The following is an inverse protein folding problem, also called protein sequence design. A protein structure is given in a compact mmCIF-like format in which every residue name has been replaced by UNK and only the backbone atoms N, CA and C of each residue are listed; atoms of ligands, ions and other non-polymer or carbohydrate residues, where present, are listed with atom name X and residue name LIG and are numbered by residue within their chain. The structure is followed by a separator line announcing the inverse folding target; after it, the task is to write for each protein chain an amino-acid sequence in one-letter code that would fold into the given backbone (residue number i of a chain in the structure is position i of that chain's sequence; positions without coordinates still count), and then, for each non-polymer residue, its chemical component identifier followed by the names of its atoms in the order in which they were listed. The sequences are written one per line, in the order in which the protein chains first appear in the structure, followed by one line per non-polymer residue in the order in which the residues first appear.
data_IF_844973741833
#
_entry.id   IF_844973741833
#
_cell.length_a   1.000
_cell.length_b   1.000
_cell.length_c   1.000
_cell.angle_alpha   90.00
_cell.angle_beta   90.00
_cell.angle_gamma   90.00
#
_symmetry.space_group_name_H-M   'P 1'
#
loop_
_entity.id
_entity.type
_entity.pdbx_description
1 polymer ?
#
# COMPACT_ATOMS: atom_id res chain seq x y z
N UNK A 1 -6.36 -25.28 44.21
CA UNK A 1 -4.74 -24.87 43.50
C UNK A 1 -4.56 -23.25 44.12
N UNK A 2 -3.90 -22.81 45.15
CA UNK A 2 -4.17 -21.68 45.43
C UNK A 2 -2.52 -21.02 45.93
N UNK A 3 -1.78 -20.72 45.55
CA UNK A 3 -0.48 -20.50 46.08
C UNK A 3 -0.48 -19.20 46.69
N UNK A 4 -0.28 -19.28 47.85
CA UNK A 4 0.51 -18.10 48.57
C UNK A 4 1.64 -18.80 49.66
N UNK A 5 2.86 -18.39 49.25
CA UNK A 5 3.98 -18.18 50.48
C UNK A 5 3.97 -17.55 51.60
N UNK A 6 4.33 -18.47 52.51
CA UNK A 6 4.16 -17.44 53.94
C UNK A 6 5.58 -17.15 53.81
N UNK A 7 5.08 -15.52 55.18
CA UNK A 7 5.79 -14.37 55.57
C UNK A 7 6.29 -15.53 56.89
N UNK A 8 7.44 -15.30 56.80
CA UNK A 8 8.71 -15.21 58.23
C UNK A 8 8.63 -14.29 58.86
N UNK A 9 8.06 -14.07 60.40
CA UNK A 9 8.20 -13.02 61.07
C UNK A 9 9.27 -13.26 61.76
N UNK A 10 10.30 -12.47 61.88
CA UNK A 10 11.46 -12.64 63.12
C UNK A 10 11.04 -11.87 63.75
N UNK A 11 11.30 -12.24 65.21
CA UNK A 11 11.13 -11.93 66.43
C UNK A 11 12.20 -11.38 67.07
N UNK A 12 12.25 -10.13 67.22
CA UNK A 12 13.68 -9.17 67.83
C UNK A 12 13.59 -9.04 69.18
N UNK A 13 15.01 -9.70 69.90
CA UNK A 13 14.86 -9.61 71.29
C UNK A 13 14.80 -8.36 72.03
N UNK A 14 13.54 -8.27 73.04
CA UNK A 14 13.75 -7.25 73.83
C UNK A 14 15.13 -7.02 74.89
N UNK A 15 15.67 -6.23 74.74
CA UNK A 15 17.56 -6.10 75.49
C UNK A 15 18.15 -4.95 74.87
N UNK A 16 17.79 -4.10 74.16
CA UNK A 16 18.93 -2.85 74.15
C UNK A 16 18.56 -1.02 74.16
N UNK A 17 18.60 -1.04 75.47
CA UNK A 17 18.35 0.38 75.92
C UNK A 17 19.53 0.55 75.72
N UNK A 18 19.73 1.37 74.33
CA UNK A 18 20.82 2.14 74.10
C UNK A 18 20.61 3.13 73.20
N UNK A 19 20.69 4.85 73.50
CA UNK A 19 20.22 6.09 73.02
C UNK A 19 20.66 6.04 71.88
N UNK A 20 20.02 5.34 70.78
CA UNK A 20 20.16 6.26 69.40
C UNK A 20 19.49 7.21 69.68
N UNK A 21 19.31 8.89 70.00
CA UNK A 21 18.40 9.90 69.52
C UNK A 21 18.73 9.83 67.85
N UNK A 22 17.60 9.85 67.30
CA UNK A 22 17.38 10.29 65.89
C UNK A 22 17.74 11.56 66.40
N UNK A 23 18.85 12.29 65.47
CA UNK A 23 18.68 13.87 64.95
C UNK A 23 17.88 13.66 63.91
N UNK A 24 17.09 14.96 64.35
CA UNK A 24 15.98 15.21 63.17
C UNK A 24 16.51 15.05 62.11
N UNK A 25 15.59 14.81 60.78
CA UNK A 25 14.73 15.20 59.86
C UNK A 25 15.89 16.12 59.13
N UNK A 26 16.57 15.85 58.17
CA UNK A 26 17.25 16.44 57.12
C UNK A 26 17.41 15.60 55.78
N UNK A 27 18.06 14.69 55.70
CA UNK A 27 18.37 13.47 55.13
C UNK A 27 17.88 12.97 54.00
N UNK A 28 16.56 12.20 54.61
CA UNK A 28 15.85 11.10 54.18
C UNK A 28 14.43 11.83 53.78
N UNK A 29 14.20 13.53 54.06
CA UNK A 29 13.49 14.22 53.41
C UNK A 29 13.95 14.46 52.00
N UNK A 30 15.39 14.94 52.21
CA UNK A 30 15.61 15.57 51.05
C UNK A 30 15.64 14.64 49.88
N UNK A 31 16.00 13.12 50.38
CA UNK A 31 15.93 12.32 49.15
C UNK A 31 14.71 11.94 48.35
N UNK A 32 13.88 11.67 49.14
CA UNK A 32 11.77 11.81 49.15
C UNK A 32 11.63 13.56 48.16
N UNK A 33 12.10 14.31 48.56
CA UNK A 33 11.74 15.40 47.47
C UNK A 33 12.13 15.34 46.26
N UNK A 34 14.16 14.82 46.45
CA UNK A 34 14.28 14.59 45.20
C UNK A 34 13.57 13.75 44.06
N UNK A 35 13.34 13.15 44.86
CA UNK A 35 12.85 11.69 43.91
C UNK A 35 11.15 11.97 43.58
N UNK A 36 10.46 12.49 44.37
CA UNK A 36 9.12 13.14 43.83
C UNK A 36 9.36 14.08 42.74
N UNK A 37 10.26 15.09 42.93
CA UNK A 37 10.66 16.06 41.74
C UNK A 37 11.19 15.32 40.18
N UNK A 38 12.04 14.29 40.53
CA UNK A 38 12.32 13.30 39.43
C UNK A 38 11.04 12.22 39.03
N UNK A 39 10.23 11.83 39.54
CA UNK A 39 9.20 11.14 39.25
C UNK A 39 8.62 11.93 38.60
N UNK A 40 7.99 13.46 39.14
CA UNK A 40 7.44 14.59 38.45
C UNK A 40 7.76 15.10 37.34
N UNK A 41 8.70 15.02 37.17
CA UNK A 41 9.66 15.74 35.67
C UNK A 41 9.74 14.18 34.60
N UNK A 42 9.80 13.32 35.50
CA UNK A 42 9.46 11.61 34.53
C UNK A 42 8.00 11.81 34.27
N UNK A 43 7.28 11.57 35.29
CA UNK A 43 5.36 12.18 34.21
C UNK A 43 5.35 12.73 33.41
N UNK A 44 5.96 14.47 33.83
CA UNK A 44 5.45 15.40 32.77
C UNK A 44 5.94 15.02 31.50
N UNK A 45 7.56 14.45 31.48
CA UNK A 45 8.29 14.08 30.10
C UNK A 45 7.66 13.29 29.66
N UNK A 46 6.97 12.03 30.20
CA UNK A 46 5.98 10.84 29.88
C UNK A 46 4.90 11.26 28.82
N UNK A 47 3.93 12.09 29.64
CA UNK A 47 2.87 13.23 29.53
C UNK A 47 3.22 13.92 28.36
N UNK A 48 4.25 14.83 28.19
CA UNK A 48 4.51 15.51 26.75
C UNK A 48 4.56 14.61 25.58
N UNK A 49 5.68 13.32 25.94
CA UNK A 49 5.60 12.37 24.41
C UNK A 49 4.86 11.67 24.16
N UNK A 50 3.99 11.49 25.33
CA UNK A 50 2.89 10.58 24.52
C UNK A 50 1.77 11.90 23.67
N UNK A 51 1.84 12.92 24.16
CA UNK A 51 1.00 13.74 23.94
C UNK A 51 1.77 14.05 22.03
N UNK A 52 2.70 14.22 21.89
CA UNK A 52 3.78 14.88 20.56
C UNK A 52 3.40 13.46 19.73
N UNK A 53 3.40 12.12 20.31
CA UNK A 53 3.28 10.80 19.66
C UNK A 53 1.78 10.74 18.98
N UNK A 54 0.88 10.78 19.71
CA UNK A 54 -0.39 11.45 19.25
C UNK A 54 -0.79 12.41 18.28
N UNK A 55 -0.39 13.80 18.65
CA UNK A 55 -0.07 15.01 17.36
C UNK A 55 0.20 14.34 16.16
N UNK A 56 1.63 13.62 16.16
CA UNK A 56 2.33 12.97 14.94
C UNK A 56 1.18 12.37 14.57
N UNK A 57 0.55 11.24 14.99
CA UNK A 57 -0.35 10.03 14.54
C UNK A 57 -1.49 10.88 13.96
N UNK A 58 -2.03 11.86 14.50
CA UNK A 58 -3.51 12.67 13.89
C UNK A 58 -2.45 13.30 12.88
N UNK A 59 -1.62 13.55 12.33
CA UNK A 59 -1.14 14.58 11.33
C UNK A 59 -0.72 13.41 9.87
N UNK A 60 -0.35 12.63 10.04
CA UNK A 60 -0.15 11.86 9.43
C UNK A 60 -1.72 11.02 8.96
N UNK A 61 -2.87 10.58 9.62
CA UNK A 61 -3.69 10.30 9.59
C UNK A 61 -4.45 11.29 8.58
N UNK A 62 -4.42 12.38 8.97
CA UNK A 62 -4.65 14.00 7.99
C UNK A 62 -4.21 14.35 6.86
N UNK A 63 -2.54 14.08 6.44
CA UNK A 63 -2.24 13.81 5.53
C UNK A 63 -2.33 12.35 4.58
N UNK A 64 -2.66 11.68 4.88
CA UNK A 64 -3.31 10.31 4.54
C UNK A 64 -4.67 10.40 3.68
N UNK A 65 -5.78 11.12 4.52
CA UNK A 65 -6.86 11.52 4.24
C UNK A 65 -7.12 12.86 2.92
N UNK A 66 -6.20 13.62 2.77
CA UNK A 66 -5.98 14.70 2.24
C UNK A 66 -5.03 13.87 0.84
N UNK A 67 -4.13 12.70 0.62
CA UNK A 67 -3.90 11.99 0.01
C UNK A 67 -4.94 11.63 -0.84
N UNK A 68 -5.40 10.96 -0.39
CA UNK A 68 -6.61 9.32 -1.09
C UNK A 68 -7.41 9.97 -1.62
N UNK A 69 -7.92 11.89 -1.53
CA UNK A 69 -9.04 12.79 -1.83
C UNK A 69 -8.15 12.95 -3.51
N UNK A 70 -6.93 13.77 -3.06
CA UNK A 70 -6.00 14.45 -3.79
C UNK A 70 -6.05 13.23 -5.06
N UNK A 71 -5.51 12.12 -5.11
CA UNK A 71 -5.08 11.55 -5.34
C UNK A 71 -6.24 10.53 -6.60
N UNK A 72 -7.13 9.89 -5.55
CA UNK A 72 -8.00 8.93 -5.71
C UNK A 72 -9.27 9.67 -6.55
N UNK A 73 -9.65 10.85 -5.35
CA UNK A 73 -11.25 11.42 -4.89
C UNK A 73 -12.10 10.98 -4.23
N UNK A 74 -11.47 9.91 -3.27
CA UNK A 74 -11.86 9.29 -1.85
C UNK A 74 -12.64 10.80 -1.16
N UNK A 75 -13.45 10.47 -0.68
CA UNK A 75 -13.84 11.08 0.54
C UNK A 75 -13.23 10.75 1.88
N UNK A 76 -13.32 11.07 2.91
CA UNK A 76 -12.51 11.03 3.77
C UNK A 76 -13.10 10.05 4.67
N UNK A 77 -14.33 9.29 4.47
CA UNK A 77 -15.21 8.20 5.30
C UNK A 77 -14.68 6.91 4.15
N UNK A 78 -14.78 7.35 2.74
CA UNK A 78 -13.83 6.52 2.44
C UNK A 78 -12.95 5.66 2.35
N UNK A 79 -11.91 6.85 2.51
CA UNK A 79 -10.82 6.86 2.74
C UNK A 79 -10.41 6.03 3.97
N UNK A 80 -11.18 6.33 5.37
CA UNK A 80 -10.92 5.54 6.24
C UNK A 80 -11.36 3.91 5.89
N UNK A 81 -12.37 3.96 5.45
CA UNK A 81 -13.10 2.22 5.07
C UNK A 81 -11.74 1.44 4.48
N UNK A 82 -11.18 2.02 3.35
CA UNK A 82 -9.82 1.39 2.82
C UNK A 82 -8.67 0.92 3.69
N UNK A 83 -8.41 2.27 4.68
CA UNK A 83 -7.41 2.17 5.68
C UNK A 83 -7.54 1.06 6.65
N UNK A 84 -8.40 1.24 7.27
CA UNK A 84 -9.65 0.24 8.09
C UNK A 84 -9.54 -1.40 7.40
N UNK A 85 -9.80 -1.53 6.17
CA UNK A 85 -10.07 -2.79 5.36
C UNK A 85 -8.17 -3.52 5.42
N UNK A 86 -7.06 -2.85 5.26
CA UNK A 86 -5.72 -2.75 5.36
C UNK A 86 -5.83 -3.37 6.64
N UNK A 87 -5.84 -2.46 8.02
CA UNK A 87 -5.54 -3.02 8.98
C UNK A 87 -6.22 -4.35 9.55
N UNK A 88 -7.44 -4.44 9.17
CA UNK A 88 -8.01 -5.89 10.04
C UNK A 88 -7.73 -6.71 8.77
N UNK A 89 -7.01 -6.72 7.96
CA UNK A 89 -6.38 -7.64 6.23
C UNK A 89 -5.05 -8.15 7.30
N UNK A 90 -4.55 -6.95 7.54
CA UNK A 90 -3.37 -7.49 8.14
C UNK A 90 -3.05 -8.07 9.56
N UNK A 91 -4.11 -7.89 10.44
CA UNK A 91 -4.87 -8.51 11.87
C UNK A 91 -4.89 -9.81 11.67
N UNK A 92 -5.18 -9.67 10.76
CA UNK A 92 -6.05 -11.44 10.19
C UNK A 92 -5.30 -12.44 9.66
N UNK A 93 -4.22 -11.83 8.31
CA UNK A 93 -3.42 -12.38 7.69
C UNK A 93 -2.34 -11.99 7.88
N UNK A 94 -1.71 -11.39 8.34
CA UNK A 94 -0.26 -10.37 8.15
C UNK A 94 0.92 -11.26 8.78
N UNK A 95 0.40 -12.31 9.68
CA UNK A 95 1.37 -13.45 10.51
C UNK A 95 1.34 -14.76 9.42
N UNK A 96 1.08 -14.62 8.34
CA UNK A 96 1.14 -15.47 7.37
C UNK A 96 2.42 -14.79 6.25
N UNK A 97 2.63 -13.83 6.28
CA UNK A 97 3.69 -13.13 5.53
C UNK A 97 4.86 -12.97 5.89
N UNK A 98 6.23 -13.75 5.58
CA UNK A 98 7.07 -12.79 5.84
C UNK A 98 7.83 -11.44 5.13
N UNK A 99 8.99 -10.54 6.01
CA UNK A 99 8.59 -9.28 4.94
C UNK A 99 10.32 -9.84 4.16
N UNK A 100 9.89 -10.76 3.32
CA UNK A 100 11.15 -11.17 2.34
C UNK A 100 10.39 -10.48 0.52
N UNK A 101 10.57 -10.61 -0.45
CA UNK A 101 10.48 -10.24 -1.57
C UNK A 101 9.21 -10.79 -2.02
N UNK A 102 9.57 -12.75 -1.73
CA UNK A 102 7.99 -13.37 -1.59
C UNK A 102 7.57 -13.35 -0.75
N UNK A 103 7.50 -13.19 0.42
CA UNK A 103 6.14 -12.57 1.73
C UNK A 103 5.88 -11.98 1.12
N UNK A 104 6.37 -10.22 0.64
CA UNK A 104 5.40 -8.93 0.15
C UNK A 104 4.72 -9.41 -0.80
N UNK A 105 5.17 -10.40 -2.08
CA UNK A 105 4.37 -10.66 -3.12
C UNK A 105 3.57 -11.21 -3.01
N UNK A 106 3.44 -12.24 -1.91
CA UNK A 106 2.13 -12.82 -1.42
C UNK A 106 1.23 -12.05 -0.84
N UNK A 107 1.65 -10.96 0.14
CA UNK A 107 1.25 -10.37 0.73
C UNK A 107 0.45 -9.51 -0.11
N UNK A 108 0.97 -8.49 -1.28
CA UNK A 108 0.30 -7.65 -2.13
C UNK A 108 -1.04 -8.77 -3.44
N UNK A 109 -0.65 -9.63 -3.55
CA UNK A 109 -1.70 -10.82 -4.37
C UNK A 109 -3.09 -11.06 -3.34
N UNK A 110 -2.48 -11.26 -2.25
CA UNK A 110 -3.92 -11.85 -0.76
C UNK A 110 -4.74 -10.35 -1.16
N UNK A 111 -4.19 -9.26 -0.71
CA UNK A 111 -4.80 -7.83 -0.49
C UNK A 111 -5.75 -7.89 -1.85
N UNK A 112 -4.54 -7.30 -2.58
CA UNK A 112 -5.42 -6.14 -3.67
C UNK A 112 -5.99 -7.30 -5.09
N UNK A 113 -5.95 -8.51 -4.55
CA UNK A 113 -6.69 -9.50 -5.47
C UNK A 113 -8.39 -9.09 -4.84
N UNK A 114 -8.07 -8.76 -3.41
CA UNK A 114 -9.60 -8.94 -3.05
C UNK A 114 -10.48 -7.31 -3.29
N UNK A 115 -9.63 -6.63 -3.09
CA UNK A 115 -9.88 -5.54 -3.22
C UNK A 115 -10.15 -4.60 -5.07
N UNK A 116 -9.66 -5.61 -5.40
CA UNK A 116 -9.58 -5.57 -7.43
C UNK A 116 -11.03 -6.71 -7.67
N UNK A 117 -11.04 -7.26 -7.06
CA UNK A 117 -12.73 -8.61 -7.27
C UNK A 117 -13.36 -7.48 -6.58
N UNK A 118 -13.28 -6.79 -6.00
CA UNK A 118 -14.78 -6.05 -5.94
C UNK A 118 -15.74 -5.28 -6.51
N UNK A 119 -14.75 -5.17 -7.47
CA UNK A 119 -15.36 -4.62 -9.07
C UNK A 119 -15.34 -6.06 -10.35
N UNK A 120 -16.58 -5.87 -10.86
CA UNK A 120 -16.84 -7.06 -11.83
C UNK A 120 -15.53 -6.96 -12.72
N UNK A 121 -15.08 -5.76 -13.61
CA UNK A 121 -14.40 -5.73 -14.47
C UNK A 121 -13.21 -6.55 -14.17
N UNK A 122 -12.43 -6.38 -12.68
CA UNK A 122 -10.84 -6.62 -11.95
C UNK A 122 -11.67 -7.92 -11.48
N UNK A 123 -12.81 -8.36 -11.38
CA UNK A 123 -12.64 -10.00 -10.96
C UNK A 123 -12.89 -11.18 -11.84
N UNK A 124 -12.80 -12.51 -11.11
CA UNK A 124 -12.87 -13.72 -12.09
C UNK A 124 -14.28 -13.44 -12.75
N UNK A 125 -15.11 -12.78 -13.14
CA UNK A 125 -15.65 -12.18 -14.37
C UNK A 125 -15.34 -11.78 -15.47
N UNK A 126 -14.05 -11.09 -15.26
CA UNK A 126 -13.17 -10.82 -16.76
C UNK A 126 -12.25 -11.57 -17.18
N UNK A 127 -12.69 -12.14 -18.41
CA UNK A 127 -12.24 -13.29 -19.01
C UNK A 127 -10.50 -12.74 -18.91
N UNK A 128 -10.03 -11.37 -19.38
CA UNK A 128 -8.48 -11.18 -19.31
C UNK A 128 -7.66 -11.07 -18.23
N UNK A 129 -8.41 -10.57 -17.11
CA UNK A 129 -7.67 -10.86 -15.53
C UNK A 129 -7.71 -11.93 -15.05
N UNK A 130 -9.01 -12.97 -15.12
CA UNK A 130 -8.97 -14.74 -15.05
C UNK A 130 -7.97 -15.06 -15.50
N UNK A 131 -7.75 -15.24 -16.92
CA UNK A 131 -6.36 -15.95 -17.48
C UNK A 131 -4.97 -15.33 -16.93
N UNK A 132 -4.74 -13.71 -16.86
CA UNK A 132 -3.53 -13.32 -16.49
C UNK A 132 -3.30 -13.97 -14.20
N UNK A 133 -4.76 -13.59 -13.96
CA UNK A 133 -4.19 -13.86 -12.17
C UNK A 133 -4.58 -15.19 -12.27
N UNK A 134 -5.48 -15.77 -12.83
CA UNK A 134 -5.75 -16.95 -12.51
C UNK A 134 -6.52 -17.38 -10.93
N UNK A 135 -6.38 -16.86 -10.39
CA UNK A 135 -6.49 -17.00 -8.83
C UNK A 135 -7.40 -15.66 -8.03
N UNK A 136 -8.85 -14.96 -9.43
CA UNK A 136 -9.24 -13.84 -9.07
C UNK A 136 -10.51 -14.39 -7.98
N UNK A 137 -10.97 -13.95 -7.16
CA UNK A 137 -12.07 -13.83 -6.20
C UNK A 137 -13.54 -13.63 -7.29
N UNK A 138 -14.71 -14.13 -6.82
CA UNK A 138 -16.04 -13.79 -7.78
C UNK A 138 -16.23 -12.51 -6.45
N UNK A 139 -16.79 -11.61 -7.55
CA UNK A 139 -17.11 -10.44 -5.91
C UNK A 139 -18.31 -10.53 -4.62
N UNK A 140 -18.99 -11.46 -4.83
CA UNK A 140 -19.29 -12.31 -3.74
C UNK A 140 -18.85 -12.47 -2.81
N UNK A 141 -17.29 -13.36 -3.04
CA UNK A 141 -16.75 -13.71 -2.40
C UNK A 141 -15.24 -13.17 -1.79
N UNK A 142 -15.10 -11.78 -2.40
CA UNK A 142 -14.33 -10.80 -2.06
C UNK A 142 -15.74 -10.06 -1.04
N UNK A 143 -16.51 -9.97 -0.71
CA UNK A 143 -16.94 -9.23 -0.29
C UNK A 143 -17.24 -10.08 1.26
N UNK A 144 -17.64 -11.59 1.28
CA UNK A 144 -17.83 -12.24 2.61
C UNK A 144 -16.39 -12.42 2.41
N UNK A 145 -15.29 -12.34 2.50
CA UNK A 145 -13.77 -12.25 2.68
C UNK A 145 -13.72 -11.24 3.79
N UNK A 146 -14.37 -9.88 3.23
CA UNK A 146 -14.15 -8.87 4.11
C UNK A 146 -15.04 -9.03 5.34
N UNK A 147 -16.24 -8.97 4.83
CA UNK A 147 -17.29 -9.59 6.26
C UNK A 147 -16.26 -10.37 7.20
N UNK A 148 -16.23 -11.51 7.01
CA UNK A 148 -14.83 -12.62 7.83
C UNK A 148 -13.76 -12.08 8.89
N UNK A 149 -13.12 -10.69 8.41
CA UNK A 149 -12.37 -10.22 8.74
C UNK A 149 -12.97 -8.34 9.28
N UNK A 150 -13.97 -8.79 9.56
CA UNK A 150 -15.13 -7.61 10.53
C UNK A 150 -15.42 -6.17 9.99
N UNK A 151 -15.16 -6.28 8.32
CA UNK A 151 -15.10 -4.79 7.16
C UNK A 151 -16.53 -5.36 6.73
N UNK A 152 -16.74 -3.94 6.47
CA UNK A 152 -17.86 -4.27 5.46
C UNK A 152 -17.83 -4.22 3.56
N UNK A 153 -18.27 -5.57 3.50
CA UNK A 153 -17.47 -5.82 2.37
C UNK A 153 -17.94 -5.07 1.34
N UNK A 154 -19.66 -5.41 1.21
CA UNK A 154 -20.50 -4.77 0.29
C UNK A 154 -20.29 -3.24 0.49
N UNK A 155 -20.20 -2.39 1.88
CA UNK A 155 -19.48 -0.96 1.50
C UNK A 155 -18.62 -0.72 0.44
N UNK A 156 -17.26 -1.46 0.81
CA UNK A 156 -16.02 -1.42 0.35
C UNK A 156 -16.30 -1.33 -1.52
N UNK A 157 -17.27 -2.61 -1.64
CA UNK A 157 -17.53 -2.75 -3.14
C UNK A 157 -18.19 -1.56 -3.29
N UNK A 158 -19.20 -0.59 -3.07
CA UNK A 158 -19.43 -0.25 -3.48
C UNK A 158 -18.47 1.72 -3.70
N UNK A 159 -17.90 1.72 -2.43
CA UNK A 159 -16.86 2.49 -2.40
C UNK A 159 -15.84 2.55 -3.94
N UNK A 160 -15.17 1.51 -4.37
CA UNK A 160 -14.47 1.44 -5.10
C UNK A 160 -15.31 1.28 -6.65
N UNK A 161 -16.68 0.73 -6.79
CA UNK A 161 -17.00 0.60 -7.96
C UNK A 161 -17.70 2.27 -8.20
N UNK A 162 -18.00 2.86 -7.23
CA UNK A 162 -18.06 4.32 -7.50
C UNK A 162 -16.92 5.30 -7.88
N UNK A 163 -15.60 5.16 -7.32
CA UNK A 163 -14.66 5.66 -7.56
C UNK A 163 -13.67 5.53 -9.56
N UNK A 164 -13.76 4.17 -9.91
CA UNK A 164 -13.83 3.57 -10.54
C UNK A 164 -14.44 3.93 -11.82
N UNK A 165 -16.00 4.19 -11.54
CA UNK A 165 -17.15 5.04 -12.41
C UNK A 165 -16.64 6.06 -12.58
N UNK A 166 -16.03 7.31 -11.72
CA UNK A 166 -16.14 8.65 -11.84
C UNK A 166 -14.29 9.09 -12.03
N UNK A 167 -13.67 8.20 -11.45
CA UNK A 167 -11.99 8.64 -11.50
C UNK A 167 -11.53 9.54 -13.19
N UNK A 168 -11.85 8.91 -14.34
CA UNK A 168 -11.66 9.49 -15.39
C UNK A 168 -12.39 10.91 -15.75
N UNK A 169 -13.52 11.19 -15.59
CA UNK A 169 -14.20 12.40 -15.49
C UNK A 169 -13.53 13.27 -14.42
N UNK A 170 -13.53 13.53 -13.23
CA UNK A 170 -12.40 13.69 -11.95
C UNK A 170 -11.23 14.12 -12.39
N UNK A 171 -10.70 13.20 -13.59
CA UNK A 171 -9.15 13.62 -13.76
C UNK A 171 -8.21 12.81 -12.66
N UNK A 172 -8.93 11.72 -11.71
CA UNK A 172 -8.07 11.00 -10.41
C UNK A 172 -7.60 9.54 -11.33
N UNK A 173 -6.65 8.96 -10.66
CA UNK A 173 -6.44 7.47 -10.90
C UNK A 173 -7.51 6.71 -10.47
N UNK A 174 -7.08 5.61 -11.33
CA UNK A 174 -8.28 4.67 -11.18
C UNK A 174 -7.77 3.64 -10.24
N UNK A 175 -8.20 3.42 -8.90
CA UNK A 175 -7.60 2.90 -7.68
C UNK A 175 -8.09 1.32 -7.96
N UNK A 176 -9.02 0.61 -8.76
CA UNK A 176 -9.77 -0.49 -8.57
C UNK A 176 -8.48 -1.18 -9.46
N UNK A 177 -8.85 -0.64 -11.06
CA UNK A 177 -7.43 -1.05 -11.68
C UNK A 177 -5.88 -0.76 -11.11
N UNK A 178 -5.32 0.14 -10.79
CA UNK A 178 -4.12 -0.10 -9.84
C UNK A 178 -4.31 -1.34 -8.98
N UNK A 179 -4.93 -1.72 -8.24
CA UNK A 179 -5.55 -3.00 -7.70
C UNK A 179 -5.06 -3.84 -8.56
N UNK A 180 -5.82 -4.10 -9.47
CA UNK A 180 -5.56 -5.71 -10.58
C UNK A 180 -3.96 -5.69 -10.94
N UNK A 181 -3.35 -4.23 -10.92
CA UNK A 181 -2.49 -4.76 -11.79
C UNK A 181 -1.62 -4.99 -11.47
N UNK A 182 -1.09 -4.48 -9.66
CA UNK A 182 -0.34 -4.82 -8.40
C UNK A 182 -0.92 -6.45 -8.43
N UNK A 183 -2.10 -6.80 -8.41
CA UNK A 183 -2.71 -7.93 -7.86
C UNK A 183 -1.58 -9.33 -8.85
N UNK A 184 -1.88 -9.19 -9.90
CA UNK A 184 -0.97 -9.61 -11.60
C UNK A 184 -0.03 -9.86 -11.57
N UNK A 185 0.88 -8.68 -11.04
CA UNK A 185 2.59 -8.77 -11.15
C UNK A 185 2.78 -8.99 -9.79
N UNK A 186 1.99 -9.08 -8.05
CA UNK A 186 1.98 -10.13 -7.24
C UNK A 186 1.88 -11.71 -7.38
N UNK A 187 1.37 -11.95 -8.15
CA UNK A 187 0.42 -13.19 -8.83
C UNK A 187 1.51 -14.09 -9.29
N UNK A 188 2.25 -15.38 -8.35
CA UNK A 188 2.79 -16.06 -8.94
C UNK A 188 2.01 -17.64 -9.16
N UNK A 189 1.77 -17.74 -10.48
CA UNK A 189 1.40 -19.07 -10.79
C UNK A 189 2.21 -19.94 -12.23
N UNK A 190 1.34 -21.42 -12.32
CA UNK A 190 2.41 -22.15 -13.10
C UNK A 190 1.81 -21.13 -15.04
N UNK A 191 0.25 -20.98 -14.25
CA UNK A 191 -0.35 -20.28 -16.05
C UNK A 191 0.34 -18.88 -16.17
N UNK A 192 0.62 -17.99 -14.89
CA UNK A 192 1.54 -16.77 -14.72
C UNK A 192 2.75 -17.42 -16.09
N UNK A 193 3.78 -18.41 -14.91
CA UNK A 193 5.04 -18.52 -15.71
C UNK A 193 5.35 -18.93 -17.27
N UNK A 194 4.37 -19.29 -17.33
CA UNK A 194 4.00 -20.01 -18.59
C UNK A 194 3.94 -18.89 -19.72
N UNK A 195 2.94 -17.91 -19.73
CA UNK A 195 2.70 -16.78 -20.02
C UNK A 195 4.20 -16.28 -19.98
N UNK A 196 4.71 -16.13 -18.66
CA UNK A 196 5.88 -14.86 -19.01
C UNK A 196 6.79 -15.73 -20.08
N UNK A 197 7.10 -16.77 -20.29
CA UNK A 197 7.40 -17.46 -21.46
C UNK A 197 7.43 -16.65 -22.86
N UNK A 198 6.10 -16.39 -23.02
CA UNK A 198 5.89 -15.55 -24.23
C UNK A 198 5.76 -14.28 -24.19
N UNK A 199 5.80 -13.45 -23.54
CA UNK A 199 5.34 -11.89 -23.08
C UNK A 199 5.62 -11.36 -21.55
N UNK A 200 5.64 -9.84 -21.46
CA UNK A 200 5.32 -9.40 -19.94
C UNK A 200 4.06 -9.10 -20.01
N UNK A 201 3.61 -10.50 -19.26
CA UNK A 201 2.09 -10.55 -18.21
C UNK A 201 2.22 -8.89 -17.36
N UNK A 202 3.29 -8.47 -16.85
CA UNK A 202 2.87 -7.62 -15.85
C UNK A 202 2.79 -6.08 -16.58
N UNK A 203 3.18 -6.05 -17.60
CA UNK A 203 3.55 -5.06 -18.26
C UNK A 203 1.57 -4.84 -19.42
N UNK A 204 1.11 -6.15 -19.57
CA UNK A 204 0.27 -6.65 -20.35
C UNK A 204 -1.37 -5.98 -19.54
N UNK A 205 -0.82 -6.16 -18.15
CA UNK A 205 -2.25 -6.24 -17.76
C UNK A 205 -2.39 -4.94 -17.01
N UNK A 206 -1.16 -4.00 -17.47
CA UNK A 206 -1.73 -2.34 -17.03
C UNK A 206 -1.16 -1.58 -18.44
N UNK A 207 -0.02 -0.88 -18.56
CA UNK A 207 0.05 0.08 -19.89
C UNK A 207 -0.07 -0.47 -21.13
N UNK A 208 0.81 -1.90 -21.16
CA UNK A 208 0.79 -2.27 -22.53
C UNK A 208 -0.75 -2.87 -22.86
N UNK A 209 -1.02 -3.59 -21.85
CA UNK A 209 -2.53 -3.83 -22.59
C UNK A 209 -3.32 -2.73 -22.85
N UNK A 210 -3.91 -1.58 -22.10
CA UNK A 210 -4.38 -1.03 -22.76
C UNK A 210 -4.20 -0.16 -23.83
N UNK A 211 -2.68 0.51 -24.34
CA UNK A 211 -1.64 0.96 -25.42
C UNK A 211 -2.62 -0.25 -26.30
N UNK A 212 -2.44 -1.60 -26.02
CA UNK A 212 -2.96 -2.60 -27.45
C UNK A 212 -4.33 -2.81 -27.47
N UNK A 213 -5.13 -2.35 -26.62
CA UNK A 213 -6.40 -2.39 -26.24
C UNK A 213 -7.25 -1.13 -27.26
N UNK A 214 -6.52 -0.17 -27.27
CA UNK A 214 -6.46 1.38 -28.08
C UNK A 214 -7.70 2.09 -26.84
N UNK A 215 -8.31 1.43 -25.64
CA UNK A 215 -8.94 2.02 -24.23
C UNK A 215 -8.10 2.30 -23.50
N UNK A 216 -7.08 3.84 -23.41
CA UNK A 216 -6.43 4.23 -22.69
C UNK A 216 -6.70 5.86 -22.14
N UNK A 217 -7.34 5.74 -20.92
CA UNK A 217 -7.68 6.96 -20.33
C UNK A 217 -6.65 8.02 -20.06
N UNK A 218 -6.56 8.97 -19.49
CA UNK A 218 -5.11 9.93 -18.54
C UNK A 218 -5.26 9.39 -17.07
N UNK A 219 -6.76 8.42 -16.65
CA UNK A 219 -6.27 8.08 -15.45
C UNK A 219 -5.92 6.90 -15.48
N UNK A 220 -6.18 6.25 -16.69
CA UNK A 220 -5.54 4.90 -17.10
C UNK A 220 -3.59 5.09 -16.74
N UNK A 221 -3.58 5.67 -17.66
CA UNK A 221 -1.94 6.47 -17.37
C UNK A 221 -1.45 6.41 -16.69
N UNK A 222 -2.18 7.21 -15.68
CA UNK A 222 -1.46 7.94 -14.69
C UNK A 222 -1.44 6.49 -13.35
N UNK A 223 -2.59 5.74 -13.47
CA UNK A 223 -2.92 4.51 -12.63
C UNK A 223 -1.87 3.50 -12.90
N UNK A 224 -1.57 3.14 -14.21
CA UNK A 224 -0.42 1.98 -14.52
C UNK A 224 0.88 2.86 -14.23
N UNK A 225 1.49 4.08 -14.35
CA UNK A 225 2.58 4.40 -13.63
C UNK A 225 2.97 4.35 -12.41
N UNK A 226 1.85 4.62 -11.99
CA UNK A 226 1.71 4.67 -9.89
C UNK A 226 1.89 3.50 -10.02
N UNK A 227 1.16 2.12 -10.05
CA UNK A 227 0.99 0.72 -9.89
C UNK A 227 2.08 0.48 -10.13
N UNK A 228 2.45 0.60 -11.37
CA UNK A 228 4.24 -0.15 -11.17
C UNK A 228 5.21 0.21 -10.22
N UNK A 229 5.14 1.78 -10.08
CA UNK A 229 6.10 1.97 -8.87
C UNK A 229 5.84 1.93 -7.96
N UNK A 230 4.35 1.92 -7.47
CA UNK A 230 3.95 1.38 -5.97
C UNK A 230 4.30 0.05 -5.66
N UNK A 231 3.91 -0.85 -6.60
CA UNK A 231 4.51 -2.41 -6.66
C UNK A 231 5.76 -2.69 -6.36
N UNK A 232 6.42 -2.13 -7.45
CA UNK A 232 7.96 -2.25 -7.07
C UNK A 232 9.07 -1.74 -5.67
N UNK A 233 8.43 -0.46 -5.42
CA UNK A 233 8.63 -0.19 -3.98
C UNK A 233 7.84 -1.46 -2.67
N UNK A 234 6.99 -2.25 -3.16
CA UNK A 234 6.39 -2.66 -2.35
C UNK A 234 7.01 -4.38 -1.87
N UNK A 235 7.56 -4.61 -3.25
CA UNK A 235 7.91 -5.95 -3.40
C UNK A 235 9.57 -5.84 -2.61
N UNK A 236 9.82 -4.61 -2.82
CA UNK A 236 11.17 -4.30 -1.41
C UNK A 236 11.24 -3.31 -0.66
N UNK A 237 9.96 -3.58 0.24
CA UNK A 237 9.75 -3.25 1.48
C UNK A 237 10.62 -3.91 2.52
N UNK A 238 11.22 -3.32 3.55
CA UNK A 238 11.92 -4.28 4.64
C UNK A 238 11.10 -4.50 5.61
N UNK A 239 9.63 -3.64 5.98
CA UNK A 239 9.10 -3.54 7.15
C UNK A 239 7.71 -4.85 6.44
N UNK A 240 7.80 -5.25 5.12
CA UNK A 240 6.23 -5.37 4.94
C UNK A 240 5.40 -5.01 5.19
N UNK A 241 5.05 -3.73 5.13
CA UNK A 241 4.03 -2.90 5.26
C UNK A 241 3.55 -2.30 3.73
N UNK A 242 2.99 -3.37 3.05
CA UNK A 242 2.47 -2.70 1.78
C UNK A 242 1.50 -1.50 2.02
N UNK A 243 1.01 -1.27 2.35
CA UNK A 243 -0.39 -0.05 2.24
C UNK A 243 0.67 1.55 2.82
N UNK A 244 1.42 1.09 3.98
CA UNK A 244 2.35 2.33 4.13
C UNK A 244 3.38 2.58 2.63
N UNK A 245 3.74 1.47 2.53
CA UNK A 245 4.37 1.83 0.64
C UNK A 245 3.29 2.46 0.20
N UNK A 246 2.35 2.38 -0.21
CA UNK A 246 1.90 3.04 -1.15
C UNK A 246 1.50 4.17 -0.61
N UNK A 247 0.70 4.51 0.51
CA UNK A 247 0.70 6.31 1.12
C UNK A 247 1.98 6.87 1.06
N UNK A 248 3.21 6.05 1.47
CA UNK A 248 4.29 7.16 1.56
C UNK A 248 4.55 7.22 -0.14
N UNK A 249 4.23 6.40 -0.87
CA UNK A 249 4.79 7.00 -2.59
C UNK A 249 3.86 8.20 -3.02
N UNK A 250 2.67 7.95 -3.00
CA UNK A 250 1.63 9.06 -2.85
C UNK A 250 1.77 10.35 -1.86
N UNK A 251 2.24 10.29 -1.03
CA UNK A 251 2.98 11.93 -0.56
C UNK A 251 3.81 12.16 -1.20
N UNK A 252 4.72 11.09 -1.06
CA UNK A 252 5.53 11.51 -2.04
C UNK A 252 5.52 12.23 -3.28
N UNK A 253 4.70 11.83 -4.32
CA UNK A 253 4.08 11.97 -5.16
C UNK A 253 3.49 13.70 -5.01
N UNK A 254 2.49 13.92 -4.52
CA UNK A 254 1.58 14.69 -4.04
C UNK A 254 2.48 16.18 -3.45
N UNK A 255 3.69 15.80 -3.14
CA UNK A 255 4.69 16.78 -2.75
C UNK A 255 5.53 17.40 -3.33
N UNK A 256 6.13 16.07 -4.52
CA UNK A 256 6.62 16.67 -5.42
C UNK A 256 8.06 15.99 -5.37
N UNK A 257 8.14 15.04 -4.31
CA UNK A 257 9.34 14.75 -3.87
C UNK A 257 9.95 13.95 -4.96
N UNK A 258 9.56 12.79 -5.23
CA UNK A 258 9.38 12.30 -6.61
C UNK A 258 8.74 12.35 -7.38
N UNK A 259 9.40 12.34 -8.86
CA UNK A 259 8.39 12.52 -10.47
C UNK A 259 8.31 10.47 -10.99
N UNK A 260 6.83 10.98 -10.78
CA UNK A 260 6.24 9.81 -11.12
C UNK A 260 6.57 8.75 -12.57
N UNK A 261 6.74 9.56 -13.43
CA UNK A 261 7.54 9.23 -14.82
C UNK A 261 8.73 9.23 -14.72
N UNK A 262 9.53 9.66 -13.61
CA UNK A 262 10.91 9.71 -13.79
C UNK A 262 11.69 8.56 -13.61
N UNK A 263 11.07 7.91 -11.86
CA UNK A 263 10.79 6.73 -11.28
C UNK A 263 10.00 5.44 -11.91
N UNK A 264 9.24 5.43 -12.94
CA UNK A 264 8.71 4.65 -13.94
C UNK A 264 9.50 4.36 -14.90
N UNK A 265 10.44 5.51 -15.80
CA UNK A 265 11.10 4.91 -16.17
C UNK A 265 12.60 4.58 -16.32
N UNK A 266 13.35 4.72 -14.11
CA UNK A 266 14.30 3.96 -14.06
C UNK A 266 13.65 2.75 -13.22
N UNK A 267 12.56 2.24 -13.56
CA UNK A 267 12.03 0.35 -13.39
C UNK A 267 13.13 -0.14 -14.96
N UNK A 268 12.99 0.47 -15.78
CA UNK A 268 13.57 -0.02 -17.00
C UNK A 268 15.08 -0.14 -17.06
N UNK A 269 15.75 0.99 -16.47
CA UNK A 269 16.98 1.29 -16.23
C UNK A 269 17.38 2.10 -14.83
N UNK A 270 18.16 1.41 -14.26
CA UNK A 270 18.31 2.36 -12.91
C UNK A 270 19.45 3.36 -13.07
N UNK A 271 18.98 4.91 -12.72
CA UNK A 271 20.21 5.60 -12.73
C UNK A 271 19.66 6.46 -14.12
N UNK A 272 19.49 5.76 -15.23
CA UNK A 272 19.30 6.48 -16.66
C UNK A 272 18.07 6.41 -17.61
N UNK A 273 17.20 7.43 -17.18
CA UNK A 273 15.92 7.32 -17.44
C UNK A 273 15.76 7.86 -18.83
N UNK A 274 16.50 8.42 -19.68
CA UNK A 274 16.23 8.53 -21.25
C UNK A 274 17.11 6.76 -21.79
N UNK A 275 17.61 6.21 -21.21
CA UNK A 275 17.92 4.80 -21.54
C UNK A 275 16.76 4.40 -21.16
N UNK A 276 15.77 4.24 -19.96
CA UNK A 276 14.65 3.59 -19.61
C UNK A 276 13.78 3.70 -20.34
N UNK A 277 13.74 5.22 -21.56
CA UNK A 277 12.51 5.53 -22.44
C UNK A 277 12.55 5.00 -23.55
N UNK A 278 14.27 4.66 -23.92
CA UNK A 278 14.20 3.62 -24.79
C UNK A 278 14.16 2.78 -24.94
N UNK A 279 14.00 1.83 -23.73
CA UNK A 279 13.64 0.19 -23.76
C UNK A 279 12.27 0.16 -23.28
N UNK A 280 11.73 1.41 -22.93
CA UNK A 280 9.72 0.95 -22.95
C UNK A 280 9.29 1.33 -24.05
N UNK A 281 9.87 2.28 -25.17
CA UNK A 281 9.54 2.43 -26.55
C UNK A 281 9.45 1.14 -27.28
N UNK A 282 10.71 0.19 -27.25
CA UNK A 282 10.98 -1.30 -27.34
C UNK A 282 10.10 -1.95 -27.11
N UNK A 283 10.04 -2.22 -25.59
CA UNK A 283 8.57 -2.86 -25.05
C UNK A 283 7.45 -3.05 -25.77
N UNK A 284 6.68 -1.50 -25.91
CA UNK A 284 5.46 -1.07 -26.19
C UNK A 284 5.31 -1.56 -27.60
N UNK A 285 6.82 -1.60 -28.48
CA UNK A 285 6.48 -1.52 -29.86
C UNK A 285 6.47 -3.04 -29.94
N UNK A 286 7.33 -4.24 -29.15
CA UNK A 286 6.74 -5.61 -28.81
C UNK A 286 5.28 -6.32 -29.49
N UNK A 287 5.27 -6.35 -30.21
CA UNK A 287 3.82 -7.60 -30.44
C UNK A 287 4.46 -8.52 -29.87
N UNK A 288 3.59 -9.23 -29.47
CA UNK A 288 3.42 -10.60 -28.10
C UNK A 288 2.29 -11.64 -28.99
N UNK A 289 2.33 -12.92 -28.58
CA UNK A 289 0.84 -13.37 -28.47
C UNK A 289 -0.27 -12.88 -27.34
N UNK A 290 0.21 -12.20 -26.69
CA UNK A 290 -1.05 -11.63 -25.58
C UNK A 290 -1.41 -10.52 -26.45
N UNK A 291 -0.60 -9.34 -26.72
CA UNK A 291 -0.98 -8.10 -27.42
C UNK A 291 -1.84 -8.50 -28.32
N UNK A 292 -1.73 -9.97 -29.47
CA UNK A 292 -2.33 -10.45 -30.61
C UNK A 292 -3.89 -10.85 -29.89
N UNK A 293 -3.86 -11.55 -29.16
CA UNK A 293 -5.05 -11.62 -28.29
C UNK A 293 -5.61 -10.45 -27.88
N UNK A 294 -5.23 -8.99 -27.09
CA UNK A 294 -6.05 -7.90 -26.96
C UNK A 294 -6.34 -7.48 -28.52
N UNK A 295 -5.58 -7.36 -29.53
CA UNK A 295 -5.65 -6.34 -30.48
C UNK A 295 -7.25 -7.48 -30.94
N UNK A 296 -7.49 -8.70 -31.38
CA UNK A 296 -8.72 -9.73 -31.63
C UNK A 296 -9.72 -9.16 -30.98
N UNK A 297 -9.58 -8.88 -29.57
CA UNK A 297 -10.98 -8.45 -28.87
C UNK A 297 -11.34 -6.97 -29.08
N UNK A 298 -10.87 -6.17 -29.49
CA UNK A 298 -10.59 -4.50 -28.74
C UNK A 298 -9.63 -3.49 -29.99
N UNK A 299 -10.20 -2.43 -30.04
CA UNK A 299 -9.78 -1.48 -30.43
C UNK A 299 -9.32 -1.34 -32.18
N UNK A 300 -9.48 -0.36 -32.73
CA UNK A 300 -9.00 -0.40 -34.07
C UNK A 300 -7.37 0.11 -34.18
N UNK A 301 -6.87 -0.13 -35.05
CA UNK A 301 -5.60 0.46 -35.49
C UNK A 301 -4.87 1.87 -35.19
N UNK A 302 -5.87 3.14 -35.67
CA UNK A 302 -5.87 4.46 -34.48
C UNK A 302 -5.75 4.58 -33.48
N UNK A 303 -6.82 4.06 -32.71
CA UNK A 303 -6.94 3.95 -31.64
C UNK A 303 -5.87 3.62 -30.49
N UNK A 304 -5.02 2.50 -30.63
CA UNK A 304 -3.85 1.96 -30.63
C UNK A 304 -2.61 2.89 -30.78
N UNK A 305 -2.77 3.69 -32.06
CA UNK A 305 -1.12 4.36 -32.01
C UNK A 305 -1.34 5.59 -31.23
N UNK A 306 -2.72 5.84 -31.15
CA UNK A 306 -3.24 7.12 -30.45
C UNK A 306 -2.78 6.34 -28.84
N UNK A 307 -3.59 5.99 -28.29
CA UNK A 307 -3.33 5.23 -26.81
C UNK A 307 -1.50 5.59 -26.78
N UNK A 308 -0.41 4.68 -27.70
CA UNK A 308 0.94 4.35 -27.42
C UNK A 308 1.31 6.20 -27.54
N UNK A 309 1.20 6.92 -28.45
CA UNK A 309 1.35 8.37 -28.44
C UNK A 309 0.85 8.82 -27.29
N UNK A 310 0.01 9.01 -26.89
CA UNK A 310 -0.56 9.43 -25.62
C UNK A 310 0.31 9.59 -24.70
N UNK A 311 0.14 7.87 -23.87
CA UNK A 311 1.54 7.28 -23.08
C UNK A 311 2.63 7.60 -22.92
N UNK A 312 3.27 7.62 -24.30
CA UNK A 312 4.66 8.50 -24.52
C UNK A 312 4.53 9.50 -24.09
N UNK A 313 3.96 10.86 -25.06
CA UNK A 313 3.53 12.10 -24.69
C UNK A 313 3.26 12.05 -23.12
N UNK A 314 3.00 12.04 -22.33
CA UNK A 314 2.62 12.40 -21.08
C UNK A 314 4.03 12.13 -20.02
N UNK A 315 4.52 10.50 -20.41
CA UNK A 315 6.02 10.55 -20.02
C UNK A 315 6.90 11.68 -20.05
N UNK A 316 6.98 11.68 -21.18
CA UNK A 316 7.91 12.44 -22.20
C UNK A 316 7.96 14.10 -21.17
N UNK A 317 6.18 14.04 -21.34
CA UNK A 317 5.77 15.73 -20.77
C UNK A 317 6.23 16.02 -18.93
N UNK A 318 6.04 14.76 -18.27
CA UNK A 318 5.79 14.63 -17.01
C UNK A 318 7.48 14.96 -16.85
N UNK A 319 8.21 13.75 -17.20
CA UNK A 319 9.86 13.81 -17.11
C UNK A 319 10.72 14.38 -17.33
N UNK A 320 10.29 15.46 -18.80
CA UNK A 320 10.60 16.20 -19.42
C UNK A 320 12.05 15.48 -20.65
N UNK A 321 11.93 14.16 -20.64
CA UNK A 321 12.37 13.22 -21.84
C UNK A 321 11.58 12.94 -22.94
N UNK A 322 12.65 13.46 -24.43
CA UNK A 322 11.80 13.06 -25.54
C UNK A 322 11.89 11.77 -25.63
N UNK A 323 10.67 11.32 -26.55
CA UNK A 323 10.31 10.11 -26.51
C UNK A 323 10.57 10.10 -28.21
N UNK A 324 10.52 11.31 -29.10
CA UNK A 324 10.60 11.15 -30.66
C UNK A 324 12.01 11.18 -31.35
#
# INVERSE_FOLDING_TARGET
MSGYGDVTVYRIPDDYEGKYQPEGNSVDQNIADKMNILLQKVTERYSSQEYLDKLEKEREHRQYLEMMQEVYGFSVYDAEQLEYAYKKFDEHMGHLYDNSYLGNRRKIKDFYSKLASLHDGYSFNSKMFFLMGNNLSRPKDAINFFYSIGVDGARLSTIINSQHSNCQENCKRDFAHECATMYVMGNYSVAKTTAESYDDVDALVGYKGDIYSGSMGIDDIRSDIAAYNIYKRMIGSEDGNIWSTLVDYNEEACSGTINESIEFLNNFYIGDPEKGMEILKEEIDKTSIGTKVIVANGGNEMDREQAKENFLTHISDESGIDWK
#
